data_IF_828556835212
#
_entry.id   IF_828556835212
#
_cell.length_a   1.000
_cell.length_b   1.000
_cell.length_c   1.000
_cell.angle_alpha   90.00
_cell.angle_beta   90.00
_cell.angle_gamma   90.00
#
_symmetry.space_group_name_H-M   'P 1'
#
loop_
_entity.id
_entity.type
_entity.pdbx_description
1 polymer ?
#
# COMPACT_ATOMS: atom_id res chain seq x y z
N UNK A 1 34.78 -9.89 -3.25
CA UNK A 1 33.86 -9.10 -1.31
C UNK A 1 32.71 -10.71 -1.51
N UNK A 2 32.88 -11.34 -0.58
CA UNK A 2 31.89 -12.73 -0.27
C UNK A 2 31.05 -11.64 0.72
N UNK A 3 29.65 -11.89 0.80
CA UNK A 3 28.60 -11.47 1.29
C UNK A 3 27.90 -12.93 2.36
N UNK A 4 28.00 -13.07 3.24
CA UNK A 4 27.12 -14.45 3.75
C UNK A 4 26.19 -13.80 4.55
N UNK A 5 25.11 -14.19 4.24
CA UNK A 5 23.64 -13.88 4.68
C UNK A 5 23.33 -15.17 5.43
N UNK A 6 22.91 -15.29 6.83
CA UNK A 6 21.88 -15.62 7.51
C UNK A 6 20.42 -15.93 7.37
N UNK A 7 19.74 -17.19 6.87
CA UNK A 7 18.28 -16.64 6.74
C UNK A 7 17.13 -17.26 7.17
N UNK A 8 16.33 -16.53 7.70
CA UNK A 8 15.44 -17.74 8.40
C UNK A 8 14.69 -18.61 7.66
N UNK A 9 14.64 -20.30 8.49
CA UNK A 9 14.03 -21.62 7.50
C UNK A 9 12.72 -21.30 7.92
N UNK A 10 12.30 -21.52 6.14
CA UNK A 10 10.73 -21.97 6.44
C UNK A 10 10.03 -21.07 4.94
N UNK A 11 10.97 -20.70 4.26
CA UNK A 11 10.29 -20.15 2.79
C UNK A 11 10.22 -21.24 1.53
N UNK A 12 8.82 -21.34 2.00
CA UNK A 12 8.03 -22.70 0.88
C UNK A 12 7.86 -21.74 -0.44
N UNK A 13 8.19 -21.01 -1.01
CA UNK A 13 8.50 -20.22 -2.19
C UNK A 13 9.73 -19.00 -2.16
N UNK A 14 10.78 -20.17 -2.33
CA UNK A 14 12.01 -19.46 -2.13
C UNK A 14 12.27 -18.67 -3.87
N UNK A 15 12.06 -17.38 -3.16
CA UNK A 15 12.82 -16.63 -4.00
C UNK A 15 13.81 -15.53 -3.04
N UNK A 16 15.15 -15.39 -3.85
CA UNK A 16 16.03 -14.30 -2.98
C UNK A 16 16.24 -13.19 -3.95
N UNK A 17 15.96 -11.91 -3.32
CA UNK A 17 15.81 -10.54 -3.81
C UNK A 17 17.03 -9.77 -3.89
N UNK A 18 17.95 -9.00 -4.51
CA UNK A 18 19.20 -8.33 -3.73
C UNK A 18 18.83 -7.19 -4.60
N UNK A 19 18.74 -6.17 -3.86
CA UNK A 19 19.22 -4.52 -3.91
C UNK A 19 20.38 -4.18 -4.32
N UNK A 20 20.95 -3.55 -5.15
CA UNK A 20 21.68 -2.75 -5.31
C UNK A 20 21.85 -1.51 -3.64
N UNK A 21 23.01 -1.13 -3.55
CA UNK A 21 23.09 -0.02 -2.36
C UNK A 21 22.70 1.43 -3.20
N UNK A 22 21.72 1.84 -2.65
CA UNK A 22 20.83 3.11 -3.34
C UNK A 22 20.17 3.24 -4.61
N UNK A 23 19.52 1.93 -4.52
CA UNK A 23 18.70 1.49 -6.04
C UNK A 23 18.15 2.13 -6.52
N UNK A 24 16.92 2.55 -5.45
CA UNK A 24 15.95 3.70 -5.83
C UNK A 24 15.81 5.14 -5.76
N UNK A 25 15.50 5.75 -6.81
CA UNK A 25 14.97 7.08 -6.97
C UNK A 25 13.81 7.37 -6.56
N UNK A 26 12.99 7.64 -5.33
CA UNK A 26 11.75 8.80 -5.34
C UNK A 26 12.00 9.84 -5.63
N UNK A 27 10.93 10.54 -6.28
CA UNK A 27 10.43 11.93 -6.62
C UNK A 27 8.72 11.39 -6.44
N UNK A 28 8.84 12.85 -5.71
CA UNK A 28 7.54 13.09 -5.77
C UNK A 28 6.58 13.69 -6.81
N UNK A 29 6.03 13.32 -7.95
CA UNK A 29 5.84 13.99 -9.55
C UNK A 29 6.81 14.50 -10.15
N UNK A 30 6.80 14.85 -11.60
CA UNK A 30 7.57 15.58 -12.45
C UNK A 30 8.21 17.07 -11.68
N UNK A 31 7.63 17.45 -10.76
CA UNK A 31 7.32 19.22 -10.32
C UNK A 31 7.11 19.17 -8.85
N UNK A 32 7.25 18.24 -8.01
CA UNK A 32 7.05 18.93 -6.79
C UNK A 32 5.71 19.19 -6.19
N UNK A 33 4.92 18.70 -7.10
CA UNK A 33 3.37 19.08 -6.48
C UNK A 33 2.94 18.84 -5.15
N UNK A 34 2.57 19.52 -4.45
CA UNK A 34 2.20 19.53 -2.77
C UNK A 34 1.70 18.61 -2.64
N UNK A 35 1.42 17.61 -0.85
CA UNK A 35 0.72 16.95 -0.89
C UNK A 35 -0.96 17.20 -1.20
N UNK A 36 -1.78 17.02 -1.75
CA UNK A 36 -3.15 17.25 -1.49
C UNK A 36 -3.90 16.84 -0.66
N UNK A 37 -4.64 18.30 0.60
CA UNK A 37 -5.22 17.72 1.26
C UNK A 37 -6.88 17.92 0.88
N UNK A 38 -7.87 17.27 1.28
CA UNK A 38 -9.21 17.35 1.59
C UNK A 38 -9.60 16.83 2.98
N UNK A 39 -10.94 17.43 3.62
CA UNK A 39 -11.29 17.47 4.91
C UNK A 39 -12.72 17.44 4.76
N UNK A 40 -13.52 16.00 5.20
CA UNK A 40 -14.53 15.96 5.25
C UNK A 40 -15.31 15.51 6.68
N UNK A 41 -16.57 16.32 7.09
CA UNK A 41 -17.67 16.08 8.14
C UNK A 41 -18.91 15.10 7.95
N UNK A 42 -18.78 14.97 6.48
CA UNK A 42 -20.16 14.34 5.82
C UNK A 42 -19.05 13.12 5.04
N UNK A 43 -19.53 11.93 6.02
CA UNK A 43 -19.16 10.79 5.57
C UNK A 43 -19.83 9.45 6.16
N UNK A 44 -19.74 8.34 5.63
CA UNK A 44 -20.08 7.14 6.07
C UNK A 44 -18.82 6.49 6.38
N UNK A 45 -18.49 5.51 7.28
CA UNK A 45 -17.32 4.71 6.95
C UNK A 45 -17.51 3.02 7.79
N UNK A 46 -17.39 2.27 7.13
CA UNK A 46 -17.19 1.11 7.52
C UNK A 46 -16.40 0.72 8.19
N UNK A 47 -16.91 0.25 9.64
CA UNK A 47 -15.87 -0.34 10.63
C UNK A 47 -15.55 -1.59 10.89
N UNK A 48 -15.52 -2.75 9.74
CA UNK A 48 -15.24 -4.37 10.14
C UNK A 48 -13.62 -4.02 9.58
N UNK A 49 -13.07 -4.99 10.11
CA UNK A 49 -11.57 -5.60 9.94
C UNK A 49 -11.34 -6.61 9.03
N UNK A 50 -12.21 -7.32 9.37
CA UNK A 50 -11.78 -9.03 9.14
C UNK A 50 -12.16 -9.13 7.59
N UNK A 51 -13.30 -8.90 7.04
CA UNK A 51 -13.68 -9.12 5.32
C UNK A 51 -14.68 -8.41 4.67
N UNK A 52 -13.53 -6.86 4.71
CA UNK A 52 -13.95 -5.69 4.42
C UNK A 52 -15.05 -5.66 3.25
N UNK A 53 -16.25 -4.89 2.85
CA UNK A 53 -17.26 -4.67 2.06
C UNK A 53 -17.23 -3.76 1.89
N UNK A 54 -17.71 -3.28 0.40
CA UNK A 54 -18.28 -2.20 0.13
C UNK A 54 -19.11 -1.27 0.49
N UNK A 55 -19.68 -0.29 0.84
CA UNK A 55 -20.75 0.18 1.77
C UNK A 55 -22.36 -0.17 1.21
N UNK A 56 -22.49 -0.25 -0.13
CA UNK A 56 -23.15 -1.13 -0.75
C UNK A 56 -22.56 -2.19 -1.21
N UNK A 57 -22.92 -3.90 -1.30
CA UNK A 57 -22.58 -4.39 -2.28
C UNK A 57 -23.53 -5.43 -3.05
N UNK A 58 -23.36 -6.49 -3.43
CA UNK A 58 -24.53 -6.89 -4.49
C UNK A 58 -24.55 -6.91 -5.42
N UNK A 59 -25.69 -7.47 -6.24
CA UNK A 59 -26.91 -7.06 -7.53
C UNK A 59 -27.99 -6.01 -6.49
N UNK A 60 -28.86 -4.93 -7.75
CA UNK A 60 -29.26 -4.07 -7.53
C UNK A 60 -30.49 -5.01 -6.97
N UNK A 61 -31.07 -4.34 -5.60
CA UNK A 61 -30.96 -3.36 -4.65
C UNK A 61 -29.59 -3.98 -3.76
N UNK A 62 -28.46 -3.65 -3.67
CA UNK A 62 -27.52 -4.45 -3.04
C UNK A 62 -27.73 -4.33 -0.91
N UNK A 63 -26.93 -5.20 -0.76
CA UNK A 63 -26.63 -5.17 0.94
C UNK A 63 -25.66 -4.16 1.46
N UNK A 64 -26.63 -2.97 2.41
CA UNK A 64 -25.41 -2.35 3.05
C UNK A 64 -24.67 -2.85 4.04
N UNK A 65 -23.46 -2.54 3.56
CA UNK A 65 -22.35 -3.35 4.69
C UNK A 65 -22.73 -2.76 6.50
N UNK A 66 -22.14 -4.14 7.41
CA UNK A 66 -22.33 -3.16 8.41
C UNK A 66 -21.04 -3.89 9.74
N UNK A 67 -20.74 -2.97 10.63
CA UNK A 67 -21.25 -1.88 10.87
C UNK A 67 -20.56 -0.47 10.13
N UNK A 68 -21.55 0.14 10.30
CA UNK A 68 -21.54 1.73 9.51
C UNK A 68 -21.67 2.48 10.55
N UNK A 69 -20.57 3.97 10.12
CA UNK A 69 -21.10 4.89 11.20
C UNK A 69 -20.54 6.30 10.79
N UNK A 70 -21.88 7.43 10.70
CA UNK A 70 -21.71 8.51 10.22
C UNK A 70 -20.87 9.66 10.98
N UNK A 71 -19.85 10.07 9.75
CA UNK A 71 -18.87 11.04 10.89
C UNK A 71 -19.71 12.49 11.77
N UNK A 72 -20.75 13.11 10.90
CA UNK A 72 -21.55 13.30 11.78
C UNK A 72 -21.67 13.37 13.19
N UNK A 73 -22.59 12.52 13.52
CA UNK A 73 -23.38 11.87 14.41
C UNK A 73 -22.47 11.28 15.68
N UNK A 74 -20.58 11.33 15.57
CA UNK A 74 -19.79 11.43 16.54
C UNK A 74 -18.70 12.65 16.02
N UNK A 75 -19.25 13.45 15.74
CA UNK A 75 -18.76 14.53 15.88
C UNK A 75 -16.94 14.43 14.86
N UNK A 76 -16.68 13.44 14.27
CA UNK A 76 -15.55 13.47 13.59
C UNK A 76 -15.42 14.01 12.30
N UNK A 77 -13.86 14.17 11.66
CA UNK A 77 -13.16 14.70 10.63
C UNK A 77 -12.65 13.56 10.05
N UNK A 78 -12.79 12.94 8.48
CA UNK A 78 -12.11 12.65 7.98
C UNK A 78 -10.91 13.41 7.24
N UNK A 79 -9.66 12.93 7.37
CA UNK A 79 -8.47 13.60 6.48
C UNK A 79 -8.22 12.62 5.10
N UNK A 80 -8.22 13.14 4.14
CA UNK A 80 -7.51 12.49 2.82
C UNK A 80 -6.36 13.47 2.08
N UNK A 81 -5.35 12.20 2.60
CA UNK A 81 -4.15 13.11 1.97
C UNK A 81 -3.78 11.76 0.24
N UNK A 82 -3.49 13.17 -1.37
CA UNK A 82 -3.33 12.38 -2.07
C UNK A 82 -1.34 12.80 -2.50
N UNK A 83 -0.32 12.32 -2.28
CA UNK A 83 0.63 12.50 -2.78
C UNK A 83 1.21 11.72 -4.32
N UNK A 84 1.08 12.28 -5.35
CA UNK A 84 1.69 11.42 -6.41
C UNK A 84 3.12 11.40 -6.54
N UNK A 85 3.33 10.07 -6.43
CA UNK A 85 4.81 9.49 -6.23
C UNK A 85 5.46 8.87 -7.51
N UNK A 86 6.69 9.15 -7.83
CA UNK A 86 7.11 8.11 -9.33
C UNK A 86 8.42 7.84 -8.61
N UNK A 87 8.65 6.60 -9.03
CA UNK A 87 10.14 6.14 -8.66
C UNK A 87 10.82 5.90 -9.92
N UNK A 88 11.71 5.47 -10.13
CA UNK A 88 12.96 4.81 -11.14
C UNK A 88 14.13 4.39 -10.12
N UNK A 89 14.54 3.45 -10.68
CA UNK A 89 16.25 2.27 -10.61
C UNK A 89 16.97 3.33 -11.27
N UNK A 90 18.18 3.83 -9.81
CA UNK A 90 18.94 4.69 -10.77
C UNK A 90 20.24 4.34 -11.77
N UNK A 91 20.18 3.05 -12.28
CA UNK A 91 21.06 2.88 -13.29
C UNK A 91 20.31 1.37 -13.18
N UNK A 92 21.06 0.15 -14.88
CA UNK A 92 20.48 -0.84 -15.03
C UNK A 92 21.08 -2.27 -14.02
N UNK A 93 20.52 -3.07 -13.64
CA UNK A 93 21.09 -4.25 -12.98
C UNK A 93 21.42 -3.59 -11.14
N UNK A 94 20.04 -2.56 -10.68
CA UNK A 94 20.04 -2.18 -9.31
C UNK A 94 19.45 -3.88 -8.96
N UNK A 95 18.70 -4.51 -9.16
CA UNK A 95 17.45 -5.47 -8.95
C UNK A 95 17.99 -6.87 -9.48
N UNK A 96 18.80 -7.84 -8.73
CA UNK A 96 18.81 -9.27 -9.04
C UNK A 96 17.72 -10.06 -8.09
N UNK A 97 16.79 -10.73 -9.12
CA UNK A 97 16.37 -12.36 -8.08
C UNK A 97 16.55 -13.33 -9.18
N UNK A 98 16.95 -14.58 -7.60
CA UNK A 98 16.49 -15.39 -7.98
C UNK A 98 15.58 -16.25 -7.85
N UNK A 99 14.80 -17.03 -8.95
CA UNK A 99 13.59 -18.20 -8.66
C UNK A 99 14.06 -19.43 -8.50
N UNK A 100 13.28 -20.78 -7.74
CA UNK A 100 13.36 -21.80 -7.53
C UNK A 100 14.28 -22.42 -6.76
N UNK A 101 14.83 -21.23 -5.86
CA UNK A 101 15.92 -21.65 -4.64
C UNK A 101 15.58 -22.69 -3.64
N UNK A 102 16.13 -24.33 -4.24
CA UNK A 102 15.82 -25.16 -3.16
C UNK A 102 16.94 -24.97 -1.61
N UNK A 103 16.74 -24.70 -0.96
CA UNK A 103 17.60 -25.14 0.33
C UNK A 103 17.64 -26.07 0.86
#
# INVERSE_FOLDING_TARGET
MVIEFDLARGAERGYFIAFGVAAVYIATAPRGEAPRFEISDQATLHMEDTNPQPIVGGADPGTPANPVRSLWQTDSLALRLILPVNWTLRRPGMVAWVQGVTW
#
